data_IF_590105613281
#
_entry.id   IF_590105613281
#
_cell.length_a   1.000
_cell.length_b   1.000
_cell.length_c   1.000
_cell.angle_alpha   90.00
_cell.angle_beta   90.00
_cell.angle_gamma   90.00
#
_symmetry.space_group_name_H-M   'P 1'
#
loop_
_entity.id
_entity.type
_entity.pdbx_description
1 polymer ?
#
# COMPACT_ATOMS: atom_id res chain seq x y z
N UNK A 1 0.36 14.44 -27.68
CA UNK A 1 -0.05 12.66 -27.58
C UNK A 1 0.29 12.26 -26.25
N UNK A 2 -0.30 11.96 -25.03
CA UNK A 2 -0.29 11.41 -24.05
C UNK A 2 0.13 10.04 -23.89
N UNK A 3 1.21 9.25 -23.30
CA UNK A 3 1.37 8.10 -23.40
C UNK A 3 0.98 7.64 -21.85
N UNK A 4 0.83 6.13 -22.02
CA UNK A 4 0.31 5.45 -20.71
C UNK A 4 0.69 4.26 -20.24
N UNK A 5 1.31 4.07 -19.16
CA UNK A 5 1.88 2.65 -18.43
C UNK A 5 1.04 2.21 -17.38
N UNK A 6 0.24 1.39 -17.72
CA UNK A 6 -0.61 0.65 -16.14
C UNK A 6 0.60 -0.82 -15.91
N UNK A 7 0.71 -0.39 -14.24
CA UNK A 7 1.37 -1.26 -13.35
C UNK A 7 0.09 -1.76 -12.23
N UNK A 8 0.41 -2.95 -11.82
CA UNK A 8 -0.23 -3.47 -10.67
C UNK A 8 0.73 -4.11 -9.62
N UNK A 9 -0.18 -3.50 -8.54
CA UNK A 9 0.98 -4.24 -7.15
C UNK A 9 0.27 -4.85 -5.53
N UNK A 10 0.53 -5.26 -5.25
CA UNK A 10 -0.51 -5.05 -3.92
C UNK A 10 0.64 -4.57 -2.82
N UNK A 11 -0.50 -3.50 -1.48
CA UNK A 11 -0.46 -2.74 -1.21
C UNK A 11 -0.71 -3.43 0.51
N UNK A 12 -0.40 -4.38 0.80
CA UNK A 12 -0.60 -5.32 1.78
C UNK A 12 0.57 -5.46 2.91
N UNK A 13 0.57 -4.39 4.15
CA UNK A 13 1.01 -3.95 5.02
C UNK A 13 2.39 -4.70 5.60
N UNK A 14 1.70 -5.99 5.49
CA UNK A 14 2.69 -7.11 5.64
C UNK A 14 4.63 -7.17 4.87
N UNK A 15 4.10 -6.48 3.71
CA UNK A 15 5.46 -6.32 2.98
C UNK A 15 6.51 -5.41 3.76
N UNK A 16 6.25 -4.34 4.43
CA UNK A 16 6.76 -3.79 5.22
C UNK A 16 8.04 -4.54 5.84
N UNK A 17 7.40 -5.62 6.91
CA UNK A 17 7.61 -6.29 8.05
C UNK A 17 9.03 -6.80 7.24
N UNK A 18 9.83 -7.59 8.35
CA UNK A 18 10.80 -8.69 8.07
C UNK A 18 9.86 -9.85 7.95
N UNK A 19 10.25 -11.39 7.22
CA UNK A 19 9.46 -12.88 7.63
C UNK A 19 9.30 -13.04 9.11
N UNK A 20 10.25 -12.61 9.47
CA UNK A 20 10.42 -13.53 11.31
C UNK A 20 9.06 -13.18 11.60
N UNK A 21 8.53 -12.30 11.01
CA UNK A 21 7.17 -11.85 12.21
C UNK A 21 5.57 -11.82 10.98
N UNK A 22 5.54 -12.32 9.97
CA UNK A 22 4.69 -12.91 9.06
C UNK A 22 3.52 -14.18 9.85
N UNK A 23 4.35 -15.00 10.57
CA UNK A 23 3.41 -15.53 11.44
C UNK A 23 2.44 -14.86 12.41
N UNK A 24 2.99 -13.59 12.57
CA UNK A 24 1.45 -12.87 13.20
C UNK A 24 0.66 -12.63 12.67
N UNK A 25 0.93 -12.69 11.88
CA UNK A 25 -0.24 -11.91 10.65
C UNK A 25 -1.48 -13.23 10.39
N UNK A 26 -0.80 -14.20 9.86
CA UNK A 26 -1.03 -15.83 9.92
C UNK A 26 -2.01 -15.88 11.22
N UNK A 27 -1.66 -15.67 12.40
CA UNK A 27 -2.17 -16.06 13.59
C UNK A 27 -3.25 -15.16 13.95
N UNK A 28 -3.43 -14.07 13.71
CA UNK A 28 -4.42 -13.07 13.78
C UNK A 28 -5.61 -13.48 12.71
N UNK A 29 -5.37 -13.94 11.46
CA UNK A 29 -6.25 -14.40 10.30
C UNK A 29 -7.04 -15.50 10.90
N UNK A 30 -6.55 -16.84 11.66
CA UNK A 30 -7.39 -18.25 12.24
C UNK A 30 -7.40 -17.80 13.62
N UNK A 31 -7.03 -16.73 14.27
CA UNK A 31 -7.83 -16.15 15.52
C UNK A 31 -9.47 -15.99 15.41
N UNK A 32 -9.85 -15.40 14.08
CA UNK A 32 -10.64 -14.53 13.92
C UNK A 32 -11.90 -15.91 13.47
N UNK A 33 -11.15 -17.23 13.48
CA UNK A 33 -12.05 -18.30 13.26
C UNK A 33 -12.36 -19.00 14.10
N UNK A 34 -13.38 -18.87 14.72
CA UNK A 34 -13.81 -20.09 16.46
C UNK A 34 -14.02 -20.93 16.00
N UNK A 35 -13.26 -22.18 16.46
CA UNK A 35 -12.94 -23.21 16.72
C UNK A 35 -11.88 -23.76 15.15
N UNK A 36 -10.74 -22.61 14.61
CA UNK A 36 -9.85 -23.30 13.42
C UNK A 36 -9.24 -24.43 13.78
N UNK A 37 -9.31 -25.13 12.69
CA UNK A 37 -8.29 -26.09 12.66
C UNK A 37 -7.20 -25.99 11.41
N UNK A 38 -6.43 -26.24 11.61
CA UNK A 38 -4.98 -26.05 10.01
C UNK A 38 -5.64 -27.43 9.44
N UNK A 39 -5.80 -27.52 7.74
CA UNK A 39 -5.58 -28.11 6.62
C UNK A 39 -4.36 -29.38 6.94
N UNK A 40 -4.43 -30.17 7.21
CA UNK A 40 -2.91 -31.15 6.82
C UNK A 40 -2.31 -30.37 6.08
N UNK A 41 -2.72 -29.77 5.02
CA UNK A 41 -1.23 -29.03 3.83
C UNK A 41 -0.75 -27.77 4.04
N UNK A 42 -1.38 -27.09 5.35
CA UNK A 42 -0.98 -26.00 5.88
C UNK A 42 -0.44 -26.62 7.04
N UNK A 43 -0.21 -27.03 7.80
CA UNK A 43 0.29 -27.91 8.93
C UNK A 43 1.50 -28.71 8.14
N UNK A 44 1.96 -29.17 6.96
CA UNK A 44 2.67 -29.73 5.99
C UNK A 44 3.56 -28.58 5.72
N UNK A 45 3.31 -27.13 5.07
CA UNK A 45 3.83 -26.16 4.61
C UNK A 45 4.53 -25.64 6.03
N UNK A 46 3.89 -25.51 7.07
CA UNK A 46 4.60 -25.04 8.34
C UNK A 46 5.72 -25.54 9.23
N UNK A 47 5.47 -26.93 8.30
CA UNK A 47 6.80 -27.58 9.24
C UNK A 47 7.13 -27.53 10.46
N UNK A 48 8.35 -27.87 11.02
CA UNK A 48 8.92 -27.45 12.21
C UNK A 48 9.45 -26.10 12.78
N UNK A 49 9.35 -25.28 12.12
CA UNK A 49 9.98 -23.44 12.08
C UNK A 49 8.75 -22.67 11.45
N UNK A 50 7.34 -22.94 12.26
CA UNK A 50 6.08 -22.67 11.26
C UNK A 50 5.93 -21.89 10.36
N UNK A 51 7.00 -22.15 9.34
CA UNK A 51 6.75 -21.62 8.11
C UNK A 51 7.82 -20.75 7.76
N UNK A 52 8.87 -20.33 8.98
CA UNK A 52 9.58 -19.45 8.25
C UNK A 52 10.60 -19.46 7.06
N UNK A 53 10.96 -20.90 6.96
CA UNK A 53 11.75 -21.10 5.44
C UNK A 53 10.86 -20.67 4.37
N UNK A 54 9.99 -20.79 4.03
CA UNK A 54 8.82 -20.30 3.45
C UNK A 54 8.90 -18.56 3.32
N UNK A 55 8.27 -18.51 4.39
CA UNK A 55 8.36 -17.19 4.65
C UNK A 55 9.37 -15.77 4.07
N UNK A 56 10.45 -16.54 4.48
CA UNK A 56 11.48 -16.08 3.76
C UNK A 56 11.88 -16.03 2.10
N UNK A 57 11.62 -17.39 1.46
CA UNK A 57 11.35 -17.38 0.20
C UNK A 57 10.28 -16.74 -0.60
N UNK A 58 9.14 -16.94 0.02
CA UNK A 58 8.05 -14.98 -0.19
C UNK A 58 8.40 -14.34 -0.25
N UNK A 59 8.82 -13.42 0.98
CA UNK A 59 9.60 -12.30 1.16
C UNK A 59 10.60 -12.30 -0.44
N UNK A 60 11.68 -12.90 -0.39
CA UNK A 60 12.42 -12.87 -1.72
C UNK A 60 11.63 -12.59 -3.09
N UNK A 61 10.65 -13.50 -3.29
CA UNK A 61 9.89 -13.68 -4.59
C UNK A 61 9.22 -12.32 -4.87
N UNK A 62 8.84 -11.58 -3.00
CA UNK A 62 7.88 -10.13 -3.69
C UNK A 62 9.01 -9.16 -3.84
N UNK A 63 10.08 -8.97 -3.40
CA UNK A 63 11.58 -8.03 -3.41
C UNK A 63 11.88 -8.20 -4.86
N UNK A 64 11.79 -9.00 -5.27
CA UNK A 64 12.41 -9.14 -6.60
C UNK A 64 11.38 -8.90 -7.67
N UNK A 65 9.90 -9.16 -7.54
CA UNK A 65 8.76 -8.51 -8.20
C UNK A 65 8.86 -6.85 -8.35
N UNK A 66 8.83 -6.49 -7.10
CA UNK A 66 8.77 -5.12 -6.67
C UNK A 66 9.94 -4.47 -7.81
N UNK A 67 11.10 -5.09 -7.35
CA UNK A 67 12.29 -4.77 -8.45
C UNK A 67 11.79 -4.88 -9.94
N UNK A 68 10.97 -5.74 -10.16
CA UNK A 68 10.88 -5.37 -11.63
C UNK A 68 10.30 -4.06 -11.76
N UNK A 69 8.99 -3.74 -11.17
CA UNK A 69 8.30 -2.76 -10.93
C UNK A 69 9.06 -1.35 -11.13
N UNK A 70 9.91 -1.13 -9.79
CA UNK A 70 10.88 -0.08 -9.95
C UNK A 70 11.51 0.19 -10.94
N UNK A 71 12.24 -1.10 -11.33
CA UNK A 71 13.29 -0.49 -13.19
C UNK A 71 12.64 -0.21 -14.26
N UNK A 72 11.20 -0.71 -14.34
CA UNK A 72 9.94 -0.54 -15.55
C UNK A 72 9.59 1.09 -15.61
N UNK A 73 9.89 1.39 -13.98
CA UNK A 73 8.98 2.73 -13.71
C UNK A 73 10.01 4.12 -13.78
N UNK A 74 11.96 3.34 -13.56
CA UNK A 74 12.79 4.46 -14.17
C UNK A 74 13.42 4.07 -15.49
N UNK A 75 12.98 3.47 -16.02
CA UNK A 75 13.00 2.83 -17.33
C UNK A 75 11.97 3.89 -18.33
N UNK A 76 10.75 3.92 -17.78
CA UNK A 76 9.38 4.77 -18.33
C UNK A 76 10.10 5.78 -18.08
N UNK A 77 10.14 6.69 -17.03
CA UNK A 77 10.63 7.61 -16.75
C UNK A 77 9.11 9.10 -16.62
N UNK A 78 8.29 8.37 -16.10
CA UNK A 78 7.14 9.05 -16.20
C UNK A 78 7.06 10.53 -15.61
N UNK A 79 6.40 11.58 -16.06
CA UNK A 79 6.06 13.33 -15.99
C UNK A 79 5.38 12.99 -14.60
N UNK A 80 4.31 12.08 -14.47
CA UNK A 80 3.31 11.89 -13.37
C UNK A 80 3.26 10.77 -13.11
N UNK A 81 3.35 10.10 -11.94
CA UNK A 81 2.82 8.83 -11.26
C UNK A 81 1.14 9.10 -10.78
N UNK A 82 0.69 8.33 -10.95
CA UNK A 82 -1.13 8.50 -10.81
C UNK A 82 -1.08 7.21 -9.82
N UNK A 83 -1.14 6.93 -8.52
CA UNK A 83 -2.12 6.02 -7.58
C UNK A 83 -3.31 5.93 -7.33
N UNK A 84 -3.80 4.76 -7.36
CA UNK A 84 -5.11 4.18 -7.20
C UNK A 84 -5.08 3.28 -6.33
N UNK A 85 -5.46 3.58 -4.74
CA UNK A 85 -5.31 2.78 -4.11
C UNK A 85 -7.27 3.43 -2.89
N UNK A 86 -7.41 2.20 -2.11
CA UNK A 86 -8.25 2.65 -1.15
C UNK A 86 -7.40 3.43 0.01
N UNK A 87 -7.96 3.95 1.10
CA UNK A 87 -7.67 4.82 2.28
C UNK A 87 -8.39 3.80 3.29
N UNK A 88 -7.05 3.36 3.90
CA UNK A 88 -7.22 2.00 5.18
C UNK A 88 -7.92 2.69 6.35
N UNK A 89 -9.09 3.48 6.00
CA UNK A 89 -9.56 4.22 7.34
C UNK A 89 -8.61 5.21 7.90
N UNK A 90 -7.93 5.48 6.95
CA UNK A 90 -6.93 6.75 7.74
C UNK A 90 -7.52 8.11 7.70
N UNK A 91 -7.84 8.12 6.75
CA UNK A 91 -8.32 9.53 5.56
C UNK A 91 -10.02 9.77 6.14
N UNK A 92 -10.67 8.51 5.48
CA UNK A 92 -11.60 8.53 5.49
C UNK A 92 -12.10 7.47 6.38
N UNK A 93 -13.77 8.15 7.20
CA UNK A 93 -14.15 7.27 7.83
C UNK A 93 -15.67 6.68 7.78
N UNK A 94 -16.19 6.41 8.35
CA UNK A 94 -17.93 5.58 8.04
C UNK A 94 -18.73 6.73 7.73
N UNK A 95 -18.44 7.67 8.57
CA UNK A 95 -19.68 8.92 8.19
C UNK A 95 -18.98 9.68 7.20
N UNK A 96 -18.09 9.53 6.41
CA UNK A 96 -18.19 10.23 5.03
C UNK A 96 -16.81 9.38 4.26
N UNK A 97 -17.40 8.83 3.51
CA UNK A 97 -16.69 7.52 2.50
C UNK A 97 -16.70 7.78 0.99
N UNK A 98 -16.16 8.91 0.18
CA UNK A 98 -16.42 8.67 -1.09
C UNK A 98 -15.87 7.70 -1.71
N UNK A 99 -17.10 7.17 -2.64
CA UNK A 99 -16.49 6.00 -3.91
C UNK A 99 -15.33 6.45 -4.70
N UNK A 100 -15.32 7.47 -5.18
CA UNK A 100 -13.99 8.12 -6.03
C UNK A 100 -13.65 9.09 -4.97
N UNK A 101 -12.21 9.14 -4.61
CA UNK A 101 -11.69 10.79 -4.01
C UNK A 101 -10.59 11.00 -4.72
N UNK A 102 -10.37 12.72 -5.35
CA UNK A 102 -9.12 12.29 -6.06
C UNK A 102 -8.83 13.19 -5.25
N UNK A 103 -6.65 12.75 -4.89
CA UNK A 103 -6.17 14.50 -4.26
C UNK A 103 -5.75 15.35 -5.15
N UNK A 104 -6.42 16.86 -4.52
CA UNK A 104 -5.61 18.06 -5.60
C UNK A 104 -5.29 18.95 -5.05
N UNK A 105 -3.99 19.15 -3.60
CA UNK A 105 -3.20 19.17 -3.14
C UNK A 105 -1.58 19.06 -3.78
N UNK A 106 -0.71 20.21 -3.61
CA UNK A 106 0.38 20.34 -4.12
C UNK A 106 1.31 19.53 -3.85
N UNK A 107 1.57 19.35 -2.00
CA UNK A 107 2.33 18.43 -1.64
C UNK A 107 1.81 17.08 -0.83
N UNK A 108 2.02 15.82 -0.50
CA UNK A 108 1.53 15.07 -0.04
C UNK A 108 2.78 14.55 0.95
N UNK A 109 2.32 13.92 2.31
CA UNK A 109 3.85 13.65 2.96
C UNK A 109 2.73 12.07 3.69
N UNK A 110 3.92 11.42 3.87
CA UNK A 110 3.18 10.28 4.57
C UNK A 110 4.34 9.24 5.28
N UNK A 111 4.40 8.45 6.48
CA UNK A 111 4.70 8.17 7.43
C UNK A 111 4.49 6.76 7.26
N UNK A 112 5.16 5.91 6.46
CA UNK A 112 4.88 4.82 6.35
C UNK A 112 4.99 3.65 7.44
N UNK A 113 6.04 3.85 8.72
CA UNK A 113 6.00 2.91 9.04
C UNK A 113 5.95 3.42 11.00
N UNK A 114 4.82 4.69 10.92
CA UNK A 114 3.91 4.62 12.37
C UNK A 114 3.80 3.28 12.74
N UNK A 115 2.91 3.05 12.43
CA UNK A 115 1.62 1.58 12.60
C UNK A 115 2.06 0.32 12.11
N UNK A 116 3.90 0.47 11.88
CA UNK A 116 4.24 -1.07 12.13
C UNK A 116 5.27 -1.03 12.86
N UNK A 117 5.59 0.21 14.10
CA UNK A 117 6.04 0.09 15.02
C UNK A 117 7.73 0.07 14.38
N UNK A 118 7.78 1.09 13.99
CA UNK A 118 9.37 1.20 14.19
C UNK A 118 10.06 0.54 13.33
N UNK A 119 11.56 0.50 13.82
CA UNK A 119 12.62 -0.29 13.58
C UNK A 119 12.18 -1.73 13.39
N UNK A 120 10.92 -2.05 12.97
CA UNK A 120 10.26 -3.59 13.10
C UNK A 120 9.94 -3.71 11.51
N UNK A 121 10.46 -3.10 10.33
CA UNK A 121 10.49 -2.41 8.96
C UNK A 121 11.78 -3.56 8.31
N UNK A 122 11.48 -3.52 7.23
CA UNK A 122 12.49 -4.48 6.12
C UNK A 122 13.52 -3.43 6.00
N UNK A 123 13.40 -2.16 6.03
CA UNK A 123 14.45 -0.78 6.30
C UNK A 123 15.44 -0.83 7.17
N UNK A 124 14.74 -1.11 8.19
CA UNK A 124 15.12 -0.60 9.77
C UNK A 124 15.04 1.00 10.12
N UNK A 125 13.52 1.59 9.16
CA UNK A 125 13.44 2.90 9.87
C UNK A 125 12.62 3.03 10.98
N UNK A 126 12.72 4.26 11.28
CA UNK A 126 12.57 5.02 12.46
C UNK A 126 10.95 5.24 12.17
N UNK A 127 9.75 5.03 13.32
CA UNK A 127 8.42 5.28 13.18
C UNK A 127 8.14 6.85 12.00
N UNK A 128 8.65 7.48 12.18
CA UNK A 128 8.67 8.92 12.14
C UNK A 128 9.25 9.16 10.72
N UNK A 129 9.74 8.35 10.20
CA UNK A 129 10.51 8.50 9.07
C UNK A 129 9.75 9.11 7.95
N UNK A 130 9.91 10.71 7.15
CA UNK A 130 8.50 10.94 6.35
C UNK A 130 8.93 10.80 4.62
N UNK A 131 8.12 11.00 4.05
CA UNK A 131 8.63 10.86 3.28
C UNK A 131 7.47 12.13 2.04
N UNK A 132 8.24 13.04 1.57
CA UNK A 132 7.48 14.32 1.04
C UNK A 132 7.54 14.07 -0.57
N UNK A 133 5.88 14.14 -0.97
CA UNK A 133 5.68 13.99 -2.48
C UNK A 133 5.31 15.44 -3.23
N UNK A 134 5.84 15.53 -4.28
CA UNK A 134 5.26 17.00 -4.65
C UNK A 134 4.12 16.13 -5.99
N UNK A 135 3.08 17.20 -5.59
CA UNK A 135 1.82 16.49 -6.66
C UNK A 135 1.48 18.01 -7.33
N UNK A 136 1.45 17.43 -9.17
CA UNK A 136 0.69 18.32 -9.91
C UNK A 136 -0.33 18.49 -9.69
N UNK A 137 -0.30 20.08 -9.02
CA UNK A 137 -1.61 20.49 -8.67
C UNK A 137 -2.93 21.02 -9.83
N UNK A 138 -2.52 21.28 -10.55
CA UNK A 138 -3.40 21.96 -11.86
C UNK A 138 -3.59 20.78 -12.16
N UNK A 139 -2.87 20.13 -13.33
CA UNK A 139 -3.18 18.49 -13.54
C UNK A 139 -4.23 17.44 -12.88
N UNK A 140 -4.05 17.23 -11.42
CA UNK A 140 -4.93 16.87 -10.60
C UNK A 140 -6.48 17.57 -10.43
N UNK A 141 -6.67 19.03 -10.80
CA UNK A 141 -7.43 19.57 -10.68
C UNK A 141 -8.57 19.73 -12.21
N UNK A 142 -7.78 19.45 -13.08
CA UNK A 142 -8.37 19.83 -14.37
C UNK A 142 -8.52 18.04 -14.89
N UNK A 143 -7.76 16.89 -14.31
CA UNK A 143 -8.36 15.28 -14.18
C UNK A 143 -10.02 15.49 -13.87
N UNK A 144 -9.86 15.85 -12.61
CA UNK A 144 -11.09 16.13 -11.60
C UNK A 144 -12.28 16.78 -12.40
N UNK A 145 -11.91 17.91 -12.87
CA UNK A 145 -12.69 18.75 -13.44
C UNK A 145 -13.65 18.05 -14.94
N UNK A 146 -12.62 17.66 -15.42
CA UNK A 146 -12.76 16.53 -16.28
C UNK A 146 -14.01 15.30 -16.38
N UNK A 147 -13.55 14.45 -15.37
CA UNK A 147 -14.13 13.63 -14.99
C UNK A 147 -15.91 13.92 -14.45
N UNK A 148 -15.65 15.26 -13.74
CA UNK A 148 -17.08 15.28 -13.25
C UNK A 148 -17.62 15.74 -14.73
N UNK A 149 -17.52 16.53 -15.70
CA UNK A 149 -18.10 16.62 -17.24
C UNK A 149 -17.98 15.60 -17.70
N UNK A 150 -17.33 14.72 -17.61
CA UNK A 150 -17.74 13.39 -18.01
C UNK A 150 -18.96 12.29 -17.49
N UNK A 151 -19.22 13.14 -16.46
CA UNK A 151 -20.58 12.16 -15.28
C UNK A 151 -20.04 11.31 -14.34
N UNK A 152 -19.13 11.30 -13.75
CA UNK A 152 -17.96 10.81 -13.01
C UNK A 152 -18.37 11.62 -11.38
N UNK A 153 -18.93 11.44 -10.77
CA UNK A 153 -19.12 12.11 -9.41
C UNK A 153 -18.11 11.93 -8.29
N UNK A 154 -17.11 12.92 -8.77
CA UNK A 154 -15.64 13.06 -8.42
C UNK A 154 -15.82 13.68 -6.69
N UNK A 155 -15.49 13.03 -6.03
CA UNK A 155 -14.89 13.63 -4.44
C UNK A 155 -13.73 14.65 -4.65
N UNK A 156 -12.84 15.21 -3.80
CA UNK A 156 -11.52 15.52 -3.79
C UNK A 156 -11.36 16.03 -2.89
N UNK A 157 -10.11 16.09 -2.12
CA UNK A 157 -9.42 16.46 -1.31
C UNK A 157 -7.93 17.35 -1.41
N UNK A 158 -7.62 18.26 -0.34
CA UNK A 158 -6.55 18.78 -1.24
C UNK A 158 -5.43 19.25 0.91
N UNK A 159 -5.98 18.37 1.34
CA UNK A 159 -5.52 18.13 2.90
C UNK A 159 -5.36 16.46 2.96
N UNK A 160 -4.68 15.73 3.75
CA UNK A 160 -5.23 14.76 4.09
C UNK A 160 -4.73 14.81 5.57
N UNK A 161 -4.85 14.36 6.89
CA UNK A 161 -4.75 14.57 8.23
C UNK A 161 -5.17 13.09 8.94
N UNK A 162 -4.64 12.21 7.77
CA UNK A 162 -5.07 10.73 9.08
C UNK A 162 -3.60 10.46 9.44
N UNK A 163 -2.69 11.18 9.57
CA UNK A 163 -1.40 10.92 9.88
C UNK A 163 -1.72 11.75 11.00
N UNK A 164 -2.58 12.52 11.90
CA UNK A 164 -2.29 13.25 13.21
C UNK A 164 -3.24 12.36 14.10
#
# INVERSE_FOLDING_TARGET
>A
MAELLGLGCSHGPIILTPPEVWHKGRSRIFGRILNYEAPAALIEELGDDNGLTEDRADQKKVVEAFGVLRDRLHQWKPDVLMVISDDQAENFLQDNLPPFCLYTGAQVDGFPFRNVGGENNVWGAAAETKFSFNCPQDFSRDVRNFLICDGVDMASSSALKGWD
#
